data_IF_012148253313
#
_entry.id   IF_012148253313
#
_cell.length_a   1.000
_cell.length_b   1.000
_cell.length_c   1.000
_cell.angle_alpha   90.00
_cell.angle_beta   90.00
_cell.angle_gamma   90.00
#
_symmetry.space_group_name_H-M   'P 1'
#
loop_
_entity.id
_entity.type
_entity.pdbx_description
1 polymer ?
#
# COMPACT_ATOMS: atom_id res chain seq x y z
N UNK A 1 -20.83 52.05 -33.81
CA UNK A 1 -20.71 50.81 -32.85
C UNK A 1 -19.74 49.94 -33.10
N UNK A 2 -18.69 49.83 -32.58
CA UNK A 2 -17.54 49.08 -33.37
C UNK A 2 -17.64 47.73 -33.05
N UNK A 3 -16.45 47.27 -33.91
CA UNK A 3 -15.87 45.29 -33.74
C UNK A 3 -16.24 44.85 -32.98
N UNK A 4 -17.06 43.64 -33.05
CA UNK A 4 -16.40 42.12 -32.17
C UNK A 4 -17.72 41.13 -32.72
N UNK A 5 -16.66 40.01 -33.29
CA UNK A 5 -17.23 38.50 -33.87
C UNK A 5 -16.91 38.10 -34.67
N UNK A 6 -15.88 37.36 -35.00
CA UNK A 6 -15.31 36.51 -35.88
C UNK A 6 -15.50 35.46 -35.88
N UNK A 7 -16.00 34.65 -37.03
CA UNK A 7 -16.29 33.13 -37.74
C UNK A 7 -15.75 32.36 -37.16
N UNK A 8 -16.48 31.13 -36.68
CA UNK A 8 -15.85 29.86 -36.03
C UNK A 8 -16.83 28.69 -37.89
N UNK A 9 -15.92 28.47 -38.77
CA UNK A 9 -15.99 27.83 -40.00
C UNK A 9 -14.98 26.52 -39.69
N UNK A 10 -15.85 25.55 -39.78
CA UNK A 10 -14.68 24.55 -39.88
C UNK A 10 -14.91 23.21 -39.00
N UNK A 11 -16.41 22.65 -38.98
CA UNK A 11 -16.14 21.16 -38.87
C UNK A 11 -14.93 20.23 -39.46
N UNK A 12 -14.05 19.35 -38.82
CA UNK A 12 -12.68 18.82 -39.34
C UNK A 12 -12.83 17.07 -39.59
N UNK A 13 -12.85 17.35 -41.23
CA UNK A 13 -12.51 16.73 -42.03
C UNK A 13 -12.66 15.24 -41.17
N UNK A 14 -13.40 14.14 -42.06
CA UNK A 14 -12.50 12.70 -42.08
C UNK A 14 -11.61 12.42 -42.41
N UNK A 15 -11.00 11.18 -41.57
CA UNK A 15 -10.31 10.27 -41.93
C UNK A 15 -9.35 10.19 -43.43
N UNK A 16 -8.18 10.52 -43.57
CA UNK A 16 -7.37 9.85 -44.38
C UNK A 16 -5.98 9.13 -43.40
N UNK A 17 -5.48 7.86 -43.57
CA UNK A 17 -4.43 7.53 -43.02
C UNK A 17 -3.29 7.95 -44.02
N UNK A 18 -2.10 7.65 -43.36
CA UNK A 18 -0.44 8.04 -43.77
C UNK A 18 0.10 9.02 -43.45
N UNK A 19 0.61 8.92 -41.74
CA UNK A 19 1.58 9.96 -41.94
C UNK A 19 2.40 8.89 -40.27
N UNK A 20 2.62 7.82 -40.16
CA UNK A 20 3.64 7.57 -39.21
C UNK A 20 4.72 7.13 -39.64
N UNK A 21 5.80 7.95 -39.32
CA UNK A 21 7.66 7.18 -39.68
C UNK A 21 8.40 8.73 -39.71
N UNK A 22 8.81 8.44 -38.64
CA UNK A 22 10.52 8.78 -38.23
C UNK A 22 10.48 10.41 -37.19
N UNK A 23 10.96 9.54 -36.16
CA UNK A 23 11.70 10.78 -34.83
C UNK A 23 12.73 9.92 -34.26
N UNK A 24 14.11 9.24 -34.60
CA UNK A 24 15.09 9.21 -34.00
C UNK A 24 15.30 8.13 -33.22
N UNK A 25 15.59 6.84 -33.53
CA UNK A 25 15.97 5.80 -32.07
C UNK A 25 17.77 6.12 -32.45
N UNK A 26 17.81 6.87 -30.85
CA UNK A 26 18.90 6.79 -30.23
C UNK A 26 18.67 6.72 -28.57
N UNK A 27 18.75 5.69 -27.90
CA UNK A 27 18.64 4.79 -26.44
C UNK A 27 17.84 5.25 -25.07
N UNK A 28 18.15 4.67 -24.06
CA UNK A 28 18.28 3.46 -24.10
C UNK A 28 16.38 2.59 -23.12
N UNK A 29 16.59 1.54 -23.29
CA UNK A 29 15.98 0.89 -23.03
C UNK A 29 16.04 0.59 -21.83
N UNK A 30 15.38 1.47 -20.33
CA UNK A 30 15.15 1.72 -18.90
C UNK A 30 14.51 3.02 -18.66
N UNK A 31 13.37 2.95 -18.47
CA UNK A 31 12.93 3.44 -17.63
C UNK A 31 12.14 2.85 -16.60
N UNK A 32 12.59 2.18 -15.68
CA UNK A 32 11.98 2.00 -14.30
C UNK A 32 10.66 3.06 -14.29
N UNK A 33 9.53 1.98 -14.73
CA UNK A 33 8.00 2.07 -14.25
C UNK A 33 7.84 1.16 -13.62
N UNK A 34 7.23 0.77 -12.50
CA UNK A 34 8.14 2.44 -11.74
C UNK A 34 8.55 2.14 -10.04
N UNK A 35 9.06 2.62 -9.73
CA UNK A 35 8.77 2.81 -8.27
C UNK A 35 6.89 3.21 -7.68
N UNK A 36 6.90 2.11 -7.53
CA UNK A 36 5.25 2.01 -7.07
C UNK A 36 5.84 3.12 -5.48
N UNK A 37 5.52 4.39 -5.55
CA UNK A 37 5.21 4.92 -4.67
C UNK A 37 4.38 4.61 -3.68
N UNK A 38 4.83 3.32 -2.69
CA UNK A 38 4.06 2.84 -1.35
C UNK A 38 3.16 3.97 -0.35
N UNK A 39 2.86 4.54 -1.03
CA UNK A 39 2.07 5.64 -0.30
C UNK A 39 0.98 5.98 -0.49
N UNK A 40 -0.17 5.21 -0.30
CA UNK A 40 -1.49 5.24 -0.54
C UNK A 40 -1.72 4.05 0.27
N UNK A 41 -1.16 3.33 1.44
CA UNK A 41 -1.19 2.03 2.22
C UNK A 41 -1.93 2.60 3.46
N UNK A 42 -2.41 3.31 4.15
CA UNK A 42 -2.81 3.74 5.36
C UNK A 42 -2.64 2.13 6.23
N UNK A 43 -2.50 1.76 7.46
CA UNK A 43 -3.04 0.97 8.30
C UNK A 43 -4.26 0.94 8.43
N UNK A 44 -4.82 -0.54 8.14
CA UNK A 44 -6.40 -0.43 8.10
C UNK A 44 -6.97 0.13 9.59
N UNK A 45 -6.36 -0.37 10.31
CA UNK A 45 -6.91 0.37 12.03
C UNK A 45 -5.38 0.23 12.81
N UNK A 46 -5.36 1.28 14.15
CA UNK A 46 -4.16 0.98 15.31
C UNK A 46 -5.42 0.47 16.16
N UNK A 47 -4.40 -0.98 16.63
CA UNK A 47 -5.33 -1.55 17.60
C UNK A 47 -3.83 -1.95 18.50
N UNK A 48 -4.34 -1.97 20.04
CA UNK A 48 -3.12 -1.97 21.41
C UNK A 48 -3.01 -3.53 21.06
N UNK A 49 -1.71 -3.52 21.56
CA UNK A 49 -1.00 -5.29 22.09
C UNK A 49 -2.05 -5.84 22.94
N UNK A 50 -2.27 -5.34 24.02
CA UNK A 50 -3.45 -5.47 24.91
C UNK A 50 -4.55 -6.08 24.52
N UNK A 51 -5.20 -5.61 23.12
CA UNK A 51 -6.37 -6.60 22.54
C UNK A 51 -6.35 -7.48 21.61
N UNK A 52 -5.27 -7.47 21.45
CA UNK A 52 -4.41 -8.63 20.62
C UNK A 52 -4.62 -10.05 21.00
N UNK A 53 -4.90 -11.35 20.91
CA UNK A 53 -4.79 -12.74 21.58
C UNK A 53 -3.16 -13.36 21.27
N UNK A 54 -2.60 -13.79 21.86
CA UNK A 54 -1.81 -14.59 22.12
C UNK A 54 -1.63 -16.21 21.49
N UNK A 55 -1.21 -16.42 20.67
CA UNK A 55 -1.31 -17.39 20.22
C UNK A 55 -0.18 -18.25 20.51
N UNK A 56 -0.03 -18.99 21.38
CA UNK A 56 0.79 -20.04 21.84
C UNK A 56 1.55 -21.24 20.70
N UNK A 57 0.33 -21.65 19.77
CA UNK A 57 0.73 -22.76 18.72
C UNK A 57 1.91 -22.05 17.38
N UNK A 58 1.39 -20.60 17.33
CA UNK A 58 2.42 -19.76 16.36
C UNK A 58 3.69 -18.95 16.57
N UNK A 59 3.26 -18.78 18.46
CA UNK A 59 3.95 -17.65 18.54
C UNK A 59 4.03 -16.28 18.11
N UNK A 60 2.31 -16.10 17.86
CA UNK A 60 2.20 -14.79 17.81
C UNK A 60 1.25 -14.05 18.22
N UNK A 61 1.20 -12.63 18.12
CA UNK A 61 -0.66 -12.05 18.41
C UNK A 61 -1.12 -11.97 17.11
N UNK A 62 -2.66 -12.37 17.86
CA UNK A 62 -3.12 -12.75 16.74
C UNK A 62 -4.57 -11.95 17.07
N UNK A 63 -4.70 -11.29 15.74
CA UNK A 63 -6.46 -10.40 15.42
C UNK A 63 -7.17 -10.49 14.60
N UNK A 64 -8.78 -9.87 15.02
CA UNK A 64 -9.64 -10.49 13.83
C UNK A 64 -9.53 -9.61 12.50
N UNK A 65 -9.13 -10.33 11.34
CA UNK A 65 -9.60 -9.47 9.83
C UNK A 65 -11.02 -9.48 9.54
N UNK A 66 -11.50 -8.11 9.17
CA UNK A 66 -13.13 -8.22 8.60
C UNK A 66 -13.11 -9.19 6.96
N UNK A 67 -11.71 -9.71 6.74
CA UNK A 67 -12.29 -10.76 5.77
C UNK A 67 -12.49 -11.97 6.29
N UNK A 68 -12.21 -12.59 7.56
CA UNK A 68 -12.73 -13.89 7.91
C UNK A 68 -11.48 -14.66 8.37
N UNK A 69 -9.94 -14.10 8.04
CA UNK A 69 -8.60 -14.42 8.59
C UNK A 69 -7.99 -13.50 9.64
N UNK A 70 -6.80 -14.25 10.16
CA UNK A 70 -6.63 -13.35 11.52
C UNK A 70 -5.11 -12.63 10.88
N UNK A 71 -5.09 -11.59 11.30
CA UNK A 71 -3.98 -10.26 11.70
C UNK A 71 -2.47 -11.77 12.43
N UNK A 72 -1.85 -11.54 11.45
CA UNK A 72 -0.59 -11.76 12.28
C UNK A 72 0.64 -10.88 12.98
N UNK A 73 1.15 -11.01 14.26
CA UNK A 73 2.55 -10.42 14.38
C UNK A 73 3.11 -10.64 15.17
N UNK A 74 4.66 -11.30 14.93
CA UNK A 74 5.81 -12.05 15.97
C UNK A 74 5.98 -10.67 16.99
N UNK A 75 6.50 -11.62 18.09
CA UNK A 75 6.76 -10.61 19.46
C UNK A 75 8.60 -10.19 18.79
N UNK A 76 8.83 -11.46 18.25
CA UNK A 76 10.08 -10.76 17.79
C UNK A 76 10.20 -9.49 16.47
N UNK A 77 9.23 -9.20 16.10
CA UNK A 77 9.27 -8.39 14.91
C UNK A 77 9.30 -7.16 15.80
N UNK A 78 7.72 -7.32 16.78
CA UNK A 78 7.41 -6.04 17.61
C UNK A 78 9.09 -5.79 18.90
N UNK A 79 9.59 -6.64 19.32
CA UNK A 79 11.36 -6.15 19.39
C UNK A 79 11.69 -5.46 18.35
N UNK A 80 12.37 -6.02 17.18
CA UNK A 80 12.79 -4.95 16.40
C UNK A 80 12.30 -4.14 15.66
N UNK A 81 11.23 -3.66 16.48
CA UNK A 81 10.33 -2.27 16.06
C UNK A 81 9.32 -2.41 15.01
N UNK A 82 9.27 -3.47 14.44
CA UNK A 82 8.21 -3.43 13.38
C UNK A 82 6.79 -3.57 14.13
N UNK A 83 5.55 -2.96 13.71
CA UNK A 83 4.46 -2.70 14.24
C UNK A 83 3.63 -3.33 13.71
N UNK A 84 3.64 -3.43 12.24
CA UNK A 84 2.69 -3.96 11.05
C UNK A 84 2.48 -5.15 11.08
N UNK A 85 1.11 -5.53 11.37
CA UNK A 85 0.60 -6.69 11.41
C UNK A 85 -0.19 -7.14 10.21
N UNK A 86 0.08 -8.58 9.53
CA UNK A 86 -0.34 -8.61 8.08
C UNK A 86 -1.42 -10.01 8.66
N UNK A 87 -1.77 -10.18 7.34
CA UNK A 87 -3.24 -10.46 7.35
C UNK A 87 -2.16 -12.08 5.71
N UNK A 88 -2.75 -13.13 6.01
CA UNK A 88 -2.08 -14.28 4.79
C UNK A 88 -3.22 -13.90 3.63
N UNK A 89 -3.99 -13.82 4.43
CA UNK A 89 -5.47 -14.14 2.89
C UNK A 89 -5.90 -12.89 2.45
N UNK A 90 -5.30 -11.18 2.78
CA UNK A 90 -5.89 -10.10 2.87
C UNK A 90 -4.20 -9.00 2.86
N UNK A 91 -4.49 -8.20 1.47
CA UNK A 91 -3.56 -7.27 1.70
C UNK A 91 -3.51 -5.95 2.47
N UNK A 92 -4.46 -6.31 3.60
CA UNK A 92 -4.47 -5.07 4.72
C UNK A 92 -3.52 -5.37 5.55
N UNK A 93 -3.22 -4.23 6.06
CA UNK A 93 -2.27 -4.37 7.53
C UNK A 93 -2.82 -3.77 8.78
N UNK A 94 -2.32 -3.70 9.69
CA UNK A 94 -2.93 -3.13 10.93
C UNK A 94 -1.44 -2.43 11.40
N UNK A 95 -1.75 -1.39 12.20
CA UNK A 95 -0.63 -0.54 12.69
C UNK A 95 -0.74 -1.32 14.47
N UNK A 96 0.34 -1.96 15.13
CA UNK A 96 0.18 -2.44 16.37
C UNK A 96 0.97 -2.00 17.44
N UNK A 97 0.50 -0.75 18.59
CA UNK A 97 0.61 0.14 19.16
C UNK A 97 0.59 -0.69 20.39
N UNK A 98 2.06 -0.76 20.68
CA UNK A 98 2.41 -1.19 22.00
C UNK A 98 3.51 -0.08 22.50
N UNK A 99 3.83 -0.70 24.28
CA UNK A 99 4.43 -0.04 24.97
C UNK A 99 5.78 -1.36 25.39
N UNK A 100 7.56 -0.66 25.48
CA UNK A 100 8.37 -1.48 25.69
C UNK A 100 8.41 -2.93 26.81
N UNK A 101 7.16 -1.76 27.99
CA UNK A 101 6.87 -2.39 29.53
C UNK A 101 5.94 -4.09 29.03
N UNK A 102 5.11 -3.68 28.15
CA UNK A 102 4.17 -4.33 27.87
C UNK A 102 4.44 -5.78 27.42
N UNK A 103 5.46 -5.79 25.88
CA UNK A 103 6.18 -6.45 25.83
C UNK A 103 6.64 -7.83 26.08
N UNK A 104 7.64 -7.00 27.68
CA UNK A 104 8.01 -7.24 28.70
C UNK A 104 7.15 -8.86 29.61
N UNK A 105 5.83 -7.78 29.66
CA UNK A 105 4.85 -8.36 30.34
C UNK A 105 4.16 -9.87 29.90
N UNK A 106 3.65 -9.96 28.52
CA UNK A 106 2.94 -10.46 27.70
C UNK A 106 3.47 -11.72 27.20
N UNK A 107 4.76 -11.70 26.76
CA UNK A 107 5.54 -12.52 25.94
C UNK A 107 6.12 -13.44 27.22
N UNK A 108 5.74 -14.67 27.45
CA UNK A 108 6.61 -15.46 28.36
C UNK A 108 7.80 -15.73 28.32
N UNK A 109 9.11 -15.50 29.27
CA UNK A 109 10.08 -15.87 28.74
C UNK A 109 10.55 -17.01 28.57
N UNK A 110 10.55 -17.37 27.32
CA UNK A 110 11.20 -18.63 26.82
C UNK A 110 11.23 -18.59 25.01
N UNK A 111 10.91 -18.21 24.29
CA UNK A 111 11.09 -18.42 22.89
C UNK A 111 11.89 -17.36 22.44
#
# INVERSE_FOLDING_TARGET
TAYIGGRCDGVHVQTRSDQCATHARSVPCYSSIGRVEATMGGSYDEVDLEDMDWNAEMGAFTYQCPCGDLFFITPDDLRGGEEIGHCPSCSLVITVVYDAEDLVKIIPEGF
#
